data_IF_917400614247
#
_entry.id   IF_917400614247
#
_cell.length_a   1.000
_cell.length_b   1.000
_cell.length_c   1.000
_cell.angle_alpha   90.00
_cell.angle_beta   90.00
_cell.angle_gamma   90.00
#
_symmetry.space_group_name_H-M   'P 1'
#
loop_
_entity.id
_entity.type
_entity.pdbx_description
1 polymer ?
#
# COMPACT_ATOMS: atom_id res chain seq x y z
N UNK A 1 -26.61 -26.36 -0.01
CA UNK A 1 -26.11 -26.98 1.37
C UNK A 1 -24.85 -27.46 0.77
N UNK A 2 -23.71 -26.47 2.01
CA UNK A 2 -22.12 -27.18 1.75
C UNK A 2 -21.85 -25.65 1.47
N UNK A 3 -21.35 -24.77 2.92
CA UNK A 3 -20.98 -23.47 3.57
C UNK A 3 -19.58 -24.14 3.13
N UNK A 4 -19.29 -22.93 2.43
CA UNK A 4 -17.53 -22.81 2.82
C UNK A 4 -17.49 -22.44 3.87
N UNK A 5 -16.89 -22.79 4.60
CA UNK A 5 -16.17 -22.52 6.05
C UNK A 5 -15.19 -22.03 5.86
N UNK A 6 -15.28 -20.34 5.51
CA UNK A 6 -13.91 -19.84 5.61
C UNK A 6 -13.54 -19.89 7.57
N UNK A 7 -12.69 -20.95 7.60
CA UNK A 7 -12.66 -21.83 9.02
C UNK A 7 -11.39 -20.88 9.46
N UNK A 8 -11.05 -19.65 10.42
CA UNK A 8 -9.97 -18.65 10.30
C UNK A 8 -8.98 -19.44 10.90
N UNK A 9 -7.88 -19.69 10.30
CA UNK A 9 -6.35 -20.20 10.78
C UNK A 9 -6.04 -20.02 11.43
N UNK A 10 -6.56 -19.15 12.66
CA UNK A 10 -6.15 -18.94 13.96
C UNK A 10 -6.73 -19.63 15.12
N UNK A 11 -7.36 -21.05 14.61
CA UNK A 11 -8.43 -21.40 15.53
C UNK A 11 -7.76 -22.85 15.60
N UNK A 12 -6.19 -23.31 15.52
CA UNK A 12 -5.24 -24.05 15.39
C UNK A 12 -3.95 -24.13 15.99
N UNK A 13 -3.51 -23.31 16.75
CA UNK A 13 -2.02 -23.06 17.20
C UNK A 13 -2.21 -23.58 18.37
N UNK A 14 -1.52 -25.29 18.45
CA UNK A 14 -1.56 -25.95 19.39
C UNK A 14 -0.05 -25.89 19.56
N UNK A 15 0.64 -25.01 20.55
CA UNK A 15 1.85 -24.72 21.00
C UNK A 15 2.84 -25.70 21.29
N UNK A 16 2.88 -26.58 20.48
CA UNK A 16 3.26 -27.80 20.41
C UNK A 16 4.48 -28.74 19.52
N UNK A 17 4.47 -27.77 18.42
CA UNK A 17 5.25 -28.13 17.55
C UNK A 17 6.58 -27.67 17.36
N UNK A 18 7.37 -27.74 18.33
CA UNK A 18 9.02 -28.03 18.13
C UNK A 18 9.61 -28.03 17.30
N UNK A 19 9.66 -27.47 16.15
CA UNK A 19 9.93 -27.84 14.19
C UNK A 19 11.98 -28.35 15.16
N UNK A 20 12.21 -29.74 14.77
CA UNK A 20 13.51 -30.24 15.30
C UNK A 20 14.59 -29.75 14.57
N UNK A 21 14.47 -28.95 13.71
CA UNK A 21 15.97 -28.74 13.04
C UNK A 21 15.15 -27.62 11.94
N UNK A 22 15.14 -26.55 12.29
CA UNK A 22 14.40 -25.24 11.90
C UNK A 22 15.79 -24.93 11.35
N UNK A 23 16.63 -25.58 10.24
CA UNK A 23 18.36 -25.70 10.01
C UNK A 23 18.98 -24.04 10.63
N UNK A 24 19.49 -24.38 11.51
CA UNK A 24 20.71 -22.81 11.52
C UNK A 24 20.85 -22.24 10.31
N UNK A 25 21.62 -23.09 9.44
CA UNK A 25 21.74 -22.52 7.67
C UNK A 25 20.79 -21.13 7.42
N UNK A 26 19.41 -21.28 7.38
CA UNK A 26 18.18 -21.36 6.75
C UNK A 26 18.36 -19.70 7.58
N UNK A 27 18.43 -19.86 8.85
CA UNK A 27 18.40 -18.75 9.94
C UNK A 27 19.85 -17.86 9.62
N UNK A 28 21.44 -18.31 9.58
CA UNK A 28 22.29 -17.87 8.86
C UNK A 28 22.50 -17.34 7.38
N UNK A 29 21.41 -17.56 6.65
CA UNK A 29 21.15 -17.63 5.02
C UNK A 29 20.32 -16.39 4.94
N UNK A 30 19.48 -16.10 5.76
CA UNK A 30 18.56 -15.02 6.26
C UNK A 30 19.27 -13.99 7.00
N UNK A 31 20.09 -14.27 8.36
CA UNK A 31 20.33 -12.95 8.47
C UNK A 31 21.77 -12.32 7.81
N UNK A 32 22.46 -13.29 6.87
CA UNK A 32 23.31 -12.40 5.98
C UNK A 32 22.93 -11.85 4.74
N UNK A 33 21.86 -12.25 4.37
CA UNK A 33 20.51 -11.34 3.46
C UNK A 33 20.00 -10.23 3.69
N UNK A 34 19.53 -10.43 5.11
CA UNK A 34 18.84 -9.24 5.47
C UNK A 34 19.15 -7.83 5.08
N UNK A 35 20.49 -7.53 5.71
CA UNK A 35 20.99 -6.56 5.72
C UNK A 35 21.15 -5.87 4.31
N UNK A 36 21.35 -6.37 3.07
CA UNK A 36 21.36 -6.45 1.51
C UNK A 36 20.02 -5.81 1.53
N UNK A 37 18.87 -6.61 1.82
CA UNK A 37 17.61 -6.33 1.04
C UNK A 37 16.71 -5.19 1.79
N UNK A 38 17.26 -4.93 3.17
CA UNK A 38 16.52 -3.76 4.10
C UNK A 38 17.19 -2.76 3.46
N UNK A 39 18.71 -2.43 3.23
CA UNK A 39 19.38 -1.39 2.83
C UNK A 39 18.66 -1.00 1.50
N UNK A 40 18.47 -2.26 0.47
CA UNK A 40 18.18 -1.67 -1.28
C UNK A 40 16.60 -1.46 -0.88
N UNK A 41 15.87 -2.04 0.31
CA UNK A 41 14.16 -1.41 0.15
C UNK A 41 14.65 0.14 0.90
N UNK A 42 15.21 0.42 1.58
CA UNK A 42 15.02 1.68 2.28
C UNK A 42 15.47 2.76 0.86
N UNK A 43 16.61 2.30 0.58
CA UNK A 43 17.15 3.09 -0.71
C UNK A 43 15.81 2.97 -1.84
N UNK A 44 15.35 2.22 -2.20
CA UNK A 44 14.31 2.36 -3.15
C UNK A 44 12.80 3.48 -2.66
N UNK A 45 12.81 3.28 -1.65
CA UNK A 45 11.89 4.17 -0.34
C UNK A 45 12.16 5.48 -0.47
N UNK A 46 13.49 5.74 -0.25
CA UNK A 46 14.00 6.87 -0.33
C UNK A 46 13.89 7.76 -2.00
N UNK A 47 14.23 6.98 -2.85
CA UNK A 47 13.87 7.56 -4.74
C UNK A 47 12.39 7.77 -4.67
N UNK A 48 11.86 6.90 -4.47
CA UNK A 48 10.11 7.35 -4.89
C UNK A 48 9.83 8.50 -4.20
N UNK A 49 10.03 8.27 -2.78
CA UNK A 49 9.62 10.24 -1.77
C UNK A 49 10.15 11.18 -2.96
N UNK A 50 11.58 11.08 -3.21
CA UNK A 50 12.39 11.92 -3.84
C UNK A 50 11.39 12.57 -4.96
N UNK A 51 10.92 11.56 -5.59
CA UNK A 51 10.21 12.12 -6.82
C UNK A 51 8.90 13.07 -6.33
N UNK A 52 8.37 13.09 -5.66
CA UNK A 52 7.51 13.28 -5.59
C UNK A 52 7.71 14.81 -4.55
N UNK A 53 9.17 14.89 -3.54
CA UNK A 53 9.38 16.08 -3.16
C UNK A 53 9.89 17.05 -4.22
N UNK A 54 10.56 16.98 -5.46
CA UNK A 54 10.94 17.17 -6.41
C UNK A 54 9.59 18.16 -6.74
N UNK A 55 9.12 17.27 -7.63
CA UNK A 55 7.52 17.84 -8.16
C UNK A 55 6.94 18.97 -7.01
N UNK A 56 7.11 18.91 -5.69
CA UNK A 56 6.46 19.86 -4.95
C UNK A 56 7.50 21.17 -5.14
N UNK A 57 8.87 20.88 -5.51
CA UNK A 57 9.83 22.25 -5.24
C UNK A 57 9.32 22.71 -6.61
N UNK A 58 9.42 22.21 -7.62
CA UNK A 58 8.98 22.86 -8.81
C UNK A 58 7.74 23.79 -8.95
N UNK A 59 7.20 23.02 -8.25
CA UNK A 59 5.31 23.91 -8.05
C UNK A 59 5.91 24.95 -6.83
N UNK A 60 6.39 24.95 -6.04
CA UNK A 60 6.54 25.87 -5.47
C UNK A 60 7.22 27.19 -6.02
N UNK A 61 8.01 27.31 -6.79
CA UNK A 61 8.38 28.05 -7.80
C UNK A 61 7.59 28.79 -8.65
N UNK A 62 6.19 28.14 -8.79
CA UNK A 62 5.24 28.93 -9.50
C UNK A 62 4.69 29.33 -8.51
N UNK A 63 4.26 29.39 -7.52
CA UNK A 63 3.51 29.92 -6.68
C UNK A 63 3.15 28.93 -5.80
N UNK A 64 2.51 30.57 -4.73
CA UNK A 64 2.04 29.64 -3.15
C UNK A 64 0.61 28.60 -3.19
N UNK A 65 0.42 29.30 -4.51
CA UNK A 65 -1.62 28.52 -4.54
C UNK A 65 -1.40 26.85 -5.48
N UNK A 66 -0.35 26.90 -6.45
CA UNK A 66 0.49 26.05 -7.32
C UNK A 66 0.74 24.89 -6.52
N UNK A 67 1.16 24.99 -5.80
CA UNK A 67 2.06 24.48 -4.27
C UNK A 67 0.95 23.61 -3.18
N UNK A 68 -0.04 24.42 -2.98
CA UNK A 68 -0.67 23.83 -2.01
C UNK A 68 -1.87 23.47 -2.77
N UNK A 69 -2.25 23.20 -3.78
CA UNK A 69 -2.91 22.47 -4.79
C UNK A 69 -2.06 21.17 -5.59
N UNK A 70 -1.41 21.27 -5.48
CA UNK A 70 -0.23 20.36 -5.45
C UNK A 70 0.28 19.48 -4.20
N UNK A 71 0.32 19.74 -3.31
CA UNK A 71 0.60 19.26 -1.71
C UNK A 71 -0.68 18.25 -1.46
N UNK A 72 -1.84 19.54 -1.63
CA UNK A 72 -2.83 18.72 -1.18
C UNK A 72 -3.57 17.15 -2.48
N UNK A 73 -3.34 17.59 -3.46
CA UNK A 73 -3.07 16.66 -4.39
C UNK A 73 -2.13 15.29 -4.10
N UNK A 74 -0.76 15.31 -3.70
CA UNK A 74 -0.14 14.78 -4.07
C UNK A 74 0.20 13.81 -2.11
N UNK A 75 -0.01 14.75 -1.25
CA UNK A 75 -0.35 14.13 0.45
C UNK A 75 -1.69 13.79 0.70
N UNK A 76 -2.49 14.36 0.30
CA UNK A 76 -4.03 14.55 0.80
C UNK A 76 -4.66 13.22 0.36
N UNK A 77 -4.84 13.50 -1.02
CA UNK A 77 -5.83 12.27 -1.88
C UNK A 77 -4.74 11.16 -2.21
N UNK A 78 -3.59 11.51 -3.23
CA UNK A 78 -2.11 10.26 -3.13
C UNK A 78 -1.90 9.77 -1.69
N UNK A 79 -2.05 10.51 -0.66
CA UNK A 79 -1.26 9.89 0.21
C UNK A 79 -2.41 8.70 0.86
N UNK A 80 -3.86 9.52 1.09
CA UNK A 80 -4.98 8.71 1.33
C UNK A 80 -5.24 7.19 0.43
N UNK A 81 -5.36 7.53 -0.40
CA UNK A 81 -5.20 6.24 -1.78
C UNK A 81 -3.60 5.12 -1.24
N UNK A 82 -2.61 5.64 -1.04
CA UNK A 82 -1.51 5.00 -0.66
C UNK A 82 -1.65 4.21 0.16
N UNK A 83 -2.09 5.00 1.70
CA UNK A 83 -2.33 4.34 3.04
C UNK A 83 -3.50 3.41 3.03
N UNK A 84 -5.05 3.72 2.00
CA UNK A 84 -5.47 2.10 1.91
C UNK A 84 -4.88 0.82 1.44
N UNK A 85 -4.55 1.34 -0.05
CA UNK A 85 -3.72 0.05 -0.57
C UNK A 85 -2.83 -0.59 0.29
N UNK A 86 -1.75 0.48 1.12
CA UNK A 86 -0.74 -0.40 1.95
C UNK A 86 -1.10 -1.49 2.79
N UNK A 87 -2.71 -0.81 3.45
CA UNK A 87 -3.08 -0.76 4.76
C UNK A 87 -3.97 -2.46 4.41
N UNK A 88 -4.04 -3.14 3.39
CA UNK A 88 -4.76 -4.07 2.69
C UNK A 88 -3.36 -4.65 2.12
N UNK A 89 -2.75 -4.36 1.61
CA UNK A 89 -1.42 -5.60 1.38
C UNK A 89 -0.49 -5.87 2.58
N UNK A 90 -0.38 -5.48 3.96
CA UNK A 90 0.00 -5.67 4.76
C UNK A 90 -1.11 -6.85 5.23
N UNK A 91 -2.24 -6.73 5.35
CA UNK A 91 -3.03 -7.62 5.80
C UNK A 91 -2.85 -9.02 4.94
N UNK A 92 -2.85 -8.65 3.21
CA UNK A 92 -2.30 -9.96 2.69
C UNK A 92 -1.05 -11.00 3.04
N UNK A 93 0.00 -9.88 3.33
CA UNK A 93 1.54 -10.25 3.74
C UNK A 93 1.13 -10.96 5.02
N UNK A 94 0.58 -10.50 5.76
CA UNK A 94 -0.09 -11.59 6.92
C UNK A 94 -0.74 -13.11 7.13
N UNK A 95 -1.74 -12.99 6.18
CA UNK A 95 -2.36 -14.25 5.67
C UNK A 95 -1.49 -15.22 4.83
N UNK A 96 -0.61 -14.65 3.92
CA UNK A 96 0.40 -15.05 3.04
C UNK A 96 1.38 -16.40 3.59
N UNK A 97 1.95 -15.19 5.08
CA UNK A 97 2.88 -15.62 6.05
C UNK A 97 2.46 -16.61 6.91
N UNK A 98 1.30 -16.90 7.33
CA UNK A 98 0.72 -17.47 7.97
C UNK A 98 0.17 -19.05 6.94
N UNK A 99 -0.29 -18.94 5.64
CA UNK A 99 -0.43 -20.02 5.38
C UNK A 99 1.11 -20.45 4.42
N UNK A 100 2.31 -19.73 4.24
CA UNK A 100 2.96 -20.15 4.04
C UNK A 100 3.90 -20.85 5.41
N UNK A 101 3.81 -20.25 6.78
CA UNK A 101 4.23 -20.96 8.13
C UNK A 101 3.37 -22.62 8.01
N UNK A 102 2.38 -22.50 7.76
CA UNK A 102 1.36 -23.56 7.82
C UNK A 102 1.80 -24.46 6.96
N UNK A 103 2.73 -24.36 6.11
CA UNK A 103 3.25 -25.23 4.89
C UNK A 103 1.71 -25.52 3.51
N UNK A 104 1.07 -24.51 3.82
CA UNK A 104 -0.14 -24.89 2.55
C UNK A 104 -0.09 -23.64 1.25
N UNK A 105 0.99 -23.73 1.08
CA UNK A 105 1.25 -22.85 -0.81
C UNK A 105 0.45 -22.87 -1.24
N UNK A 106 -0.51 -24.12 -1.36
CA UNK A 106 -1.81 -24.03 -2.63
C UNK A 106 -2.79 -22.90 -1.95
N UNK A 107 -2.70 -23.16 -0.28
CA UNK A 107 -4.22 -22.06 -0.26
C UNK A 107 -3.39 -20.76 -0.29
N UNK A 108 -2.18 -20.33 0.01
CA UNK A 108 -1.14 -19.31 0.02
C UNK A 108 -1.54 -18.24 -1.76
N UNK A 109 -1.57 -19.33 -2.34
CA UNK A 109 -1.78 -18.87 -4.21
C UNK A 109 -2.76 -18.14 -4.00
N UNK A 110 -4.32 -19.02 -3.60
CA UNK A 110 -5.77 -18.25 -3.74
C UNK A 110 -5.79 -17.39 -3.31
N UNK A 111 -5.16 -17.23 -1.69
CA UNK A 111 -5.00 -15.86 -1.52
C UNK A 111 -4.66 -14.80 -1.89
N UNK A 112 -3.57 -14.98 -2.51
CA UNK A 112 -3.41 -14.25 -3.27
C UNK A 112 -4.04 -13.33 -4.43
N UNK A 113 -4.08 -14.35 -5.39
CA UNK A 113 -5.12 -14.10 -6.74
C UNK A 113 -6.37 -13.37 -5.99
N UNK A 114 -7.35 -14.04 -4.88
CA UNK A 114 -8.42 -12.92 -4.28
C UNK A 114 -8.06 -11.65 -3.86
N UNK A 115 -6.62 -11.25 -3.12
CA UNK A 115 -6.16 -10.31 -2.84
C UNK A 115 -6.11 -9.11 -3.81
N UNK A 116 -5.64 -9.47 -5.02
CA UNK A 116 -5.30 -9.09 -6.42
C UNK A 116 -6.53 -8.32 -6.99
N UNK A 117 -7.37 -9.14 -7.02
CA UNK A 117 -8.94 -9.16 -7.44
C UNK A 117 -9.54 -7.72 -6.22
N UNK A 118 -9.64 -7.77 -5.23
CA UNK A 118 -9.99 -7.19 -4.10
C UNK A 118 -9.14 -5.50 -4.61
N UNK A 119 -7.94 -5.97 -4.55
CA UNK A 119 -6.98 -4.85 -4.74
C UNK A 119 -7.71 -3.71 -5.99
N UNK A 120 -7.75 -4.76 -6.97
CA UNK A 120 -8.16 -4.10 -8.48
C UNK A 120 -9.03 -3.27 -8.15
N UNK A 121 -10.02 -3.94 -7.62
CA UNK A 121 -11.34 -3.51 -7.08
C UNK A 121 -11.40 -2.28 -6.51
N UNK A 122 -10.55 -1.87 -5.27
CA UNK A 122 -10.35 -0.76 -4.48
C UNK A 122 -10.03 0.21 -5.13
N UNK A 123 -8.63 -0.19 -6.53
CA UNK A 123 -8.11 0.87 -7.14
C UNK A 123 -8.99 1.34 -8.13
N UNK A 124 -10.18 0.97 -8.48
CA UNK A 124 -11.28 1.55 -9.37
C UNK A 124 -11.95 2.61 -8.69
N UNK A 125 -12.11 1.82 -7.47
CA UNK A 125 -12.96 2.74 -6.88
C UNK A 125 -12.28 4.39 -5.97
N UNK A 126 -10.79 4.37 -5.89
CA UNK A 126 -10.23 5.35 -5.90
C UNK A 126 -9.95 6.28 -7.11
N UNK A 127 -10.14 5.61 -7.76
CA UNK A 127 -10.28 6.56 -9.21
C UNK A 127 -11.25 7.50 -9.36
N UNK A 128 -12.33 7.05 -9.29
CA UNK A 128 -13.64 8.65 -8.61
C UNK A 128 -12.64 9.22 -7.58
N UNK A 129 -12.14 9.32 -6.79
CA UNK A 129 -11.84 10.39 -5.99
C UNK A 129 -10.59 11.15 -6.56
N UNK A 130 -9.90 10.37 -7.12
CA UNK A 130 -9.44 11.43 -8.53
C UNK A 130 -9.89 12.09 -9.01
N UNK A 131 -10.55 11.70 -10.06
CA UNK A 131 -11.78 12.06 -11.06
C UNK A 131 -12.54 13.43 -10.11
N UNK A 132 -13.25 13.33 -8.78
CA UNK A 132 -13.74 14.39 -8.31
C UNK A 132 -13.38 14.91 -7.43
N UNK A 133 -12.13 15.38 -7.14
CA UNK A 133 -11.12 15.61 -6.03
C UNK A 133 -11.46 17.05 -5.83
N UNK A 134 -11.69 17.99 -7.33
CA UNK A 134 -12.13 19.63 -6.94
C UNK A 134 -13.69 19.38 -5.88
N UNK A 135 -14.23 18.64 -6.11
CA UNK A 135 -15.75 19.36 -5.41
C UNK A 135 -15.52 18.49 -3.64
N UNK A 136 -15.33 17.29 -3.56
CA UNK A 136 -14.31 16.45 -2.48
C UNK A 136 -13.22 16.92 -1.45
N UNK A 137 -12.27 18.48 -2.32
CA UNK A 137 -11.41 19.34 -1.71
C UNK A 137 -12.46 20.78 -1.18
N UNK A 138 -13.60 20.63 -1.89
CA UNK A 138 -14.53 21.84 -1.81
C UNK A 138 -15.30 21.32 -0.12
N UNK A 139 -15.51 20.14 -0.15
CA UNK A 139 -16.62 19.46 0.98
C UNK A 139 -15.95 19.02 2.05
N UNK A 140 -14.82 18.95 2.02
CA UNK A 140 -13.93 19.16 3.01
C UNK A 140 -13.10 20.21 3.83
N UNK A 141 -13.69 21.55 3.26
CA UNK A 141 -13.63 23.19 3.25
C UNK A 141 -12.36 23.22 2.91
N UNK A 142 -11.46 23.34 1.89
CA UNK A 142 -10.76 23.69 1.32
C UNK A 142 -11.33 25.26 0.38
N UNK A 143 -10.40 25.95 0.33
CA UNK A 143 -10.98 27.24 -0.62
C UNK A 143 -11.00 26.62 -1.93
N UNK A 144 -12.18 27.23 -2.50
CA UNK A 144 -12.52 26.80 -4.05
C UNK A 144 -10.94 27.13 -5.06
N UNK A 145 -9.81 27.63 -5.02
CA UNK A 145 -9.03 27.89 -5.64
C UNK A 145 -7.50 27.30 -5.25
N UNK A 146 -7.92 26.37 -4.32
CA UNK A 146 -6.83 25.26 -4.20
C UNK A 146 -7.21 24.15 -4.44
N UNK A 147 -8.74 24.05 -4.38
CA UNK A 147 -9.39 22.86 -4.98
C UNK A 147 -9.39 22.67 -6.55
N UNK A 148 -9.66 23.64 -7.27
CA UNK A 148 -9.48 23.99 -8.71
C UNK A 148 -8.06 23.31 -8.77
N UNK A 149 -6.78 24.03 -8.22
CA UNK A 149 -5.38 23.61 -8.61
C UNK A 149 -5.56 21.82 -8.26
N UNK A 150 -6.15 21.55 -6.77
CA UNK A 150 -5.62 20.42 -6.72
C UNK A 150 -6.54 19.59 -7.53
N UNK A 151 -7.22 19.86 -8.23
CA UNK A 151 -8.09 18.77 -9.34
C UNK A 151 -7.35 19.19 -10.66
N UNK A 152 -6.79 19.90 -11.37
CA UNK A 152 -5.56 19.74 -12.23
C UNK A 152 -5.09 18.66 -11.69
N UNK A 153 -4.15 19.23 -10.83
CA UNK A 153 -3.00 18.06 -9.93
C UNK A 153 -3.30 16.55 -10.20
N UNK A 154 -4.57 16.50 -9.52
CA UNK A 154 -4.85 14.60 -8.98
C UNK A 154 -4.94 13.83 -9.89
N UNK A 155 -5.44 13.77 -11.26
CA UNK A 155 -5.76 12.89 -12.73
C UNK A 155 -3.79 12.31 -12.76
N UNK A 156 -3.73 13.61 -12.84
CA UNK A 156 -1.97 13.11 -12.84
C UNK A 156 -1.19 12.31 -12.43
N UNK A 157 -1.38 12.33 -10.89
CA UNK A 157 -1.01 11.11 -10.23
C UNK A 157 -1.23 9.80 -10.06
N UNK A 158 -2.42 9.56 -10.86
CA UNK A 158 -2.88 8.28 -10.99
C UNK A 158 -1.98 7.06 -11.70
N UNK A 159 -1.26 6.30 -11.43
CA UNK A 159 -0.06 5.40 -11.84
C UNK A 159 -0.44 4.96 -13.02
#
# INVERSE_FOLDING_TARGET
>A
MGSTEYQPLLLGLDSHSRIPDLSLIVIEEFLEHRPVVVRASIVVSIFNYMLSFVTLMFTGHLGSLEIAGASIASVGIQGLAYGIMLGMASAVQTMCGQAYGAKKLAAMGIICQKAIILHLGVAVLLIFIYWYSGPLLVAIGQSASIAEEGEVFAPGLIP
#
